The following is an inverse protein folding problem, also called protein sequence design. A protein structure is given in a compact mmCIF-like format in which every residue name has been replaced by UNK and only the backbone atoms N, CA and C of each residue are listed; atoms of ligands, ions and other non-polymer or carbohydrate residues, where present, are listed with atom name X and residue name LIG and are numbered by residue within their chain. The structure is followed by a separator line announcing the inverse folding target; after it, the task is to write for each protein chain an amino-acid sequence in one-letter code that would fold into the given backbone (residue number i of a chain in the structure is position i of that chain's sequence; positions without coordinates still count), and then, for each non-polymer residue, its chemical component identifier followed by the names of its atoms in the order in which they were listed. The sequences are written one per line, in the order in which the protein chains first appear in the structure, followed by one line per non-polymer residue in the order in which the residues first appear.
data_IF_307579056648
#
_entry.id   IF_307579056648
#
_cell.length_a   1.000
_cell.length_b   1.000
_cell.length_c   1.000
_cell.angle_alpha   90.00
_cell.angle_beta   90.00
_cell.angle_gamma   90.00
#
_symmetry.space_group_name_H-M   'P 1'
#
loop_
_entity.id
_entity.type
_entity.pdbx_description
1 polymer ?
#
# COMPACT_ATOMS: atom_id res chain seq x y z
N UNK A 1 16.36 21.90 17.01
CA UNK A 1 16.10 20.47 17.50
C UNK A 1 15.96 19.27 16.54
N UNK A 2 16.59 18.27 17.19
CA UNK A 2 16.65 17.44 16.85
C UNK A 2 15.21 16.76 17.00
N UNK A 3 15.14 15.68 15.97
CA UNK A 3 14.00 15.30 15.49
C UNK A 3 13.27 13.69 16.47
N UNK A 4 14.30 13.31 17.25
CA UNK A 4 14.55 11.85 18.05
C UNK A 4 14.54 10.90 17.19
N UNK A 5 15.30 10.96 16.27
CA UNK A 5 15.08 9.65 15.40
C UNK A 5 16.32 9.32 15.54
N UNK A 6 16.58 7.50 14.95
CA UNK A 6 18.00 7.45 14.65
C UNK A 6 17.74 6.38 13.38
N UNK A 7 18.56 5.99 12.15
CA UNK A 7 18.87 4.78 11.19
C UNK A 7 19.81 4.07 11.55
N UNK A 8 19.54 2.43 11.50
CA UNK A 8 20.47 1.47 12.05
C UNK A 8 20.45 0.77 11.01
N UNK A 9 21.72 -0.01 9.98
CA UNK A 9 21.89 -0.52 9.18
C UNK A 9 22.17 -1.64 9.44
N UNK A 10 21.54 -2.88 9.27
CA UNK A 10 21.76 -4.36 9.22
C UNK A 10 22.54 -4.67 8.40
N UNK A 11 23.50 -5.91 8.20
CA UNK A 11 23.56 -6.82 7.32
C UNK A 11 22.71 -7.73 6.87
N UNK A 12 21.81 -7.89 6.94
CA UNK A 12 20.75 -9.10 6.92
C UNK A 12 19.23 -8.30 7.18
N UNK A 13 18.67 -9.25 6.50
CA UNK A 13 17.40 -8.35 6.86
C UNK A 13 16.44 -9.08 8.10
N UNK A 14 16.89 -10.31 7.95
CA UNK A 14 16.76 -11.34 9.67
C UNK A 14 16.93 -11.18 10.98
N UNK A 15 18.46 -10.10 10.66
CA UNK A 15 18.85 -9.73 11.80
C UNK A 15 17.98 -8.24 12.11
N UNK A 16 17.32 -7.27 11.69
CA UNK A 16 16.41 -6.49 11.58
C UNK A 16 15.33 -6.64 12.01
N UNK A 17 14.79 -8.26 11.07
CA UNK A 17 13.68 -8.51 11.41
C UNK A 17 13.42 -9.00 13.23
N UNK A 18 14.30 -9.48 13.80
CA UNK A 18 14.45 -9.75 15.08
C UNK A 18 14.94 -8.64 15.99
N UNK A 19 15.25 -7.75 15.49
CA UNK A 19 15.77 -6.59 16.36
C UNK A 19 14.15 -5.86 16.52
N UNK A 20 13.38 -5.73 15.05
CA UNK A 20 12.33 -5.00 15.57
C UNK A 20 11.18 -6.02 16.15
N UNK A 21 11.47 -6.99 16.42
CA UNK A 21 10.48 -7.91 17.43
C UNK A 21 10.61 -7.61 18.87
N UNK A 22 12.42 -7.41 19.45
CA UNK A 22 12.77 -7.58 20.43
C UNK A 22 12.58 -6.24 21.05
N UNK A 23 12.81 -4.79 20.35
CA UNK A 23 12.84 -3.82 20.43
C UNK A 23 11.71 -2.78 20.29
N UNK A 24 10.11 -3.13 19.20
CA UNK A 24 9.33 -2.32 18.94
C UNK A 24 8.49 -2.41 20.42
N UNK A 25 8.44 -1.38 20.96
CA UNK A 25 7.48 -0.89 22.35
C UNK A 25 8.23 -1.19 23.40
N UNK A 26 9.46 -1.16 23.12
CA UNK A 26 10.50 -1.31 24.48
C UNK A 26 10.50 0.56 25.43
N UNK A 27 9.79 0.46 26.60
CA UNK A 27 10.09 1.89 27.17
C UNK A 27 11.61 1.82 27.93
N UNK A 28 12.56 2.64 27.05
CA UNK A 28 14.25 2.58 27.74
C UNK A 28 14.01 3.58 28.78
N UNK A 29 15.06 3.50 29.89
CA UNK A 29 14.85 3.67 31.46
C UNK A 29 15.21 5.52 30.85
N UNK A 30 14.01 6.42 31.21
CA UNK A 30 14.36 7.76 31.04
C UNK A 30 13.31 8.02 30.27
N UNK A 31 13.13 7.43 29.15
CA UNK A 31 11.68 7.71 28.24
C UNK A 31 10.34 7.87 28.45
N UNK A 32 9.80 9.05 28.31
CA UNK A 32 8.49 8.96 28.78
C UNK A 32 7.81 8.06 27.87
N UNK A 33 7.97 7.56 26.57
CA UNK A 33 7.42 7.01 25.69
C UNK A 33 8.06 5.47 25.47
N UNK A 34 7.09 4.54 24.45
CA UNK A 34 8.22 3.64 24.10
C UNK A 34 8.51 4.24 22.95
N UNK A 35 9.84 2.96 21.97
CA UNK A 35 10.30 3.48 21.40
C UNK A 35 10.04 2.70 19.95
N UNK A 36 9.39 3.30 18.68
CA UNK A 36 9.13 2.47 17.43
C UNK A 36 10.77 2.14 16.73
N UNK A 37 10.25 0.46 16.38
CA UNK A 37 11.72 0.17 15.48
C UNK A 37 10.93 -0.16 14.14
N UNK A 38 11.17 0.38 12.86
CA UNK A 38 10.09 -0.03 11.87
C UNK A 38 11.32 -0.08 10.86
N UNK A 39 11.46 -0.91 9.33
CA UNK A 39 11.93 -0.55 8.46
C UNK A 39 12.03 1.07 8.20
N UNK A 40 13.11 1.77 7.49
CA UNK A 40 13.04 3.07 6.65
C UNK A 40 12.14 3.25 5.87
N UNK A 41 11.63 3.98 5.51
CA UNK A 41 10.53 4.23 4.23
C UNK A 41 12.12 4.46 3.20
N UNK A 42 11.74 3.92 2.13
CA UNK A 42 12.64 3.97 0.84
C UNK A 42 12.00 4.58 0.15
N UNK A 43 12.60 5.97 -0.11
CA UNK A 43 11.91 7.30 -0.55
C UNK A 43 11.06 7.14 -2.08
N UNK A 44 11.37 6.27 -2.72
CA UNK A 44 11.00 5.33 -3.99
C UNK A 44 9.78 4.26 -3.72
N UNK A 45 9.46 3.82 -2.65
CA UNK A 45 8.48 2.72 -2.43
C UNK A 45 7.15 3.47 -1.94
N UNK A 46 6.54 4.69 -2.09
CA UNK A 46 5.53 4.87 -2.24
C UNK A 46 4.17 4.85 -2.86
N UNK A 47 4.05 3.47 -3.50
CA UNK A 47 3.29 3.20 -5.10
C UNK A 47 2.74 1.52 -5.10
N UNK A 48 2.57 0.70 -4.15
CA UNK A 48 2.20 -0.30 -4.16
C UNK A 48 1.23 -1.12 -3.37
N UNK A 49 0.40 0.04 -2.43
CA UNK A 49 -0.50 -0.25 -1.70
C UNK A 49 -1.94 0.26 -1.79
N UNK A 50 -2.57 -0.02 -3.11
CA UNK A 50 -3.45 0.25 -3.62
C UNK A 50 -4.21 -0.77 -4.56
N UNK A 51 -4.84 -2.00 -4.33
CA UNK A 51 -5.08 -3.01 -5.53
C UNK A 51 -6.74 -2.84 -4.98
N UNK A 52 -7.10 -2.15 -5.81
CA UNK A 52 -8.49 -1.56 -5.99
C UNK A 52 -8.96 -2.93 -6.52
N UNK A 53 -10.08 -3.80 -6.25
CA UNK A 53 -10.48 -4.74 -7.04
C UNK A 53 -11.42 -4.08 -8.51
N UNK A 54 -11.23 -4.76 -9.63
CA UNK A 54 -12.04 -3.97 -10.05
C UNK A 54 -13.30 -4.42 -10.22
N UNK A 55 -14.47 -3.94 -9.98
CA UNK A 55 -16.00 -4.03 -9.91
C UNK A 55 -16.65 -4.24 -11.13
N UNK A 56 -16.27 -5.64 -11.79
CA UNK A 56 -17.10 -5.45 -13.06
C UNK A 56 -18.71 -5.47 -12.94
N UNK A 57 -19.44 -4.33 -13.17
CA UNK A 57 -20.36 -4.03 -13.31
C UNK A 57 -21.46 -4.88 -14.51
N UNK A 58 -21.70 -6.08 -15.10
CA UNK A 58 -22.22 -6.50 -15.51
C UNK A 58 -23.41 -6.44 -15.94
N UNK A 59 -24.28 -4.81 -16.57
CA UNK A 59 -25.52 -4.77 -16.76
C UNK A 59 -26.00 -5.37 -18.05
N UNK A 60 -27.35 -6.31 -17.64
CA UNK A 60 -27.70 -6.92 -18.99
C UNK A 60 -29.07 -6.03 -19.43
N UNK A 61 -27.83 -5.24 -20.42
CA UNK A 61 -29.39 -4.73 -21.43
C UNK A 61 -29.44 -5.81 -22.76
N UNK A 62 -30.48 -5.83 -22.02
CA UNK A 62 -31.65 -6.96 -23.15
C UNK A 62 -33.00 -5.94 -23.12
N UNK A 63 -33.36 -5.64 -25.07
CA UNK A 63 -34.20 -4.45 -25.14
C UNK A 63 -34.03 -3.13 -25.65
N UNK A 64 -33.81 -3.58 -26.99
CA UNK A 64 -34.14 -2.08 -28.26
C UNK A 64 -34.21 -2.76 -29.76
N UNK A 65 -34.98 -3.33 -30.03
CA UNK A 65 -36.15 -2.37 -30.74
C UNK A 65 -36.23 -2.59 -31.95
N UNK A 66 -37.41 -2.42 -33.42
CA UNK A 66 -37.57 -3.39 -34.07
C UNK A 66 -36.36 -2.68 -35.14
N UNK A 67 -36.17 -3.44 -36.32
CA UNK A 67 -35.34 -3.56 -37.57
C UNK A 67 -36.40 -2.56 -38.21
N UNK A 68 -35.67 -1.23 -38.66
CA UNK A 68 -36.47 -0.71 -39.85
C UNK A 68 -35.27 -0.02 -40.98
N UNK A 69 -35.38 -0.83 -42.18
CA UNK A 69 -35.19 -0.24 -43.71
C UNK A 69 -34.47 0.33 -44.34
N UNK A 70 -34.73 0.44 -45.98
CA UNK A 70 -34.15 0.42 -47.29
C UNK A 70 -33.58 1.08 -48.13
N UNK A 71 -32.16 1.47 -48.93
CA UNK A 71 -32.43 2.21 -49.91
C UNK A 71 -30.92 3.02 -50.33
N UNK A 72 -30.45 3.19 -50.93
CA UNK A 72 -30.35 3.36 -52.10
C UNK A 72 -29.28 2.85 -52.67
N UNK A 73 -28.71 2.03 -54.16
CA UNK A 73 -27.60 1.44 -54.93
C UNK A 73 -28.11 2.38 -56.15
N UNK A 74 -26.22 2.72 -56.13
CA UNK A 74 -26.08 3.47 -57.86
C UNK A 74 -25.85 4.81 -57.36
#
# INVERSE_FOLDING_TARGET
LSRGVAFIRFDKRAEAEDAIKDLNGQKPPGAVEAITVKFAATPNQAKNSQIIPPIYHTQPRRFGGPVHHQAQRF
#
